data_IF_498030797968
#
_entry.id   IF_498030797968
#
_cell.length_a   1.000
_cell.length_b   1.000
_cell.length_c   1.000
_cell.angle_alpha   90.00
_cell.angle_beta   90.00
_cell.angle_gamma   90.00
#
_symmetry.space_group_name_H-M   'P 1'
#
loop_
_entity.id
_entity.type
_entity.pdbx_description
1 polymer ?
#
# COMPACT_ATOMS: atom_id res chain seq x y z
N UNK A 1 -11.17 -7.32 -8.83
CA UNK A 1 -11.15 -6.35 -7.52
C UNK A 1 -11.80 -7.78 -6.39
N UNK A 2 -11.22 -7.24 -5.46
CA UNK A 2 -12.12 -9.18 -4.44
C UNK A 2 -12.52 -8.08 -3.24
N UNK A 3 -13.74 -8.03 -2.97
CA UNK A 3 -14.20 -7.17 -1.50
C UNK A 3 -15.02 -8.13 -0.63
N UNK A 4 -14.28 -8.04 0.53
CA UNK A 4 -14.82 -8.72 1.93
C UNK A 4 -15.72 -8.06 2.64
N UNK A 5 -17.26 -8.13 2.82
CA UNK A 5 -18.29 -7.27 3.26
C UNK A 5 -18.34 -8.15 4.68
N UNK A 6 -17.98 -7.16 5.55
CA UNK A 6 -18.89 -7.69 6.73
C UNK A 6 -19.64 -6.97 7.55
N UNK A 7 -21.13 -7.90 8.10
CA UNK A 7 -22.59 -7.15 8.08
C UNK A 7 -22.62 -7.52 9.68
N UNK A 8 -23.45 -6.89 10.21
CA UNK A 8 -24.56 -6.94 11.44
C UNK A 8 -25.44 -7.53 10.60
N UNK A 9 -26.26 -8.80 11.96
CA UNK A 9 -27.01 -9.78 11.89
C UNK A 9 -28.51 -8.98 12.77
N UNK A 10 -28.21 -8.17 13.75
CA UNK A 10 -29.13 -8.05 15.23
C UNK A 10 -30.24 -6.66 14.60
N UNK A 11 -29.96 -6.02 13.55
CA UNK A 11 -30.90 -5.05 12.45
C UNK A 11 -31.47 -5.95 11.57
N UNK A 12 -33.25 -5.24 11.34
CA UNK A 12 -34.01 -5.78 10.13
C UNK A 12 -33.14 -5.92 8.94
N UNK A 13 -32.37 -7.21 8.36
CA UNK A 13 -31.75 -7.53 7.25
C UNK A 13 -32.05 -6.44 6.11
N UNK A 14 -33.86 -5.88 5.98
CA UNK A 14 -34.26 -5.12 4.90
C UNK A 14 -33.79 -4.12 5.13
N UNK A 15 -33.46 -2.92 6.03
CA UNK A 15 -32.91 -2.07 5.95
C UNK A 15 -31.27 -2.12 5.75
N UNK A 16 -30.88 -3.27 6.06
CA UNK A 16 -28.89 -3.47 6.43
C UNK A 16 -29.10 -4.64 5.31
N UNK A 17 -28.39 -5.39 5.90
CA UNK A 17 -27.87 -6.57 4.73
C UNK A 17 -28.07 -6.58 4.10
N UNK A 18 -29.94 -6.83 3.63
CA UNK A 18 -29.94 -7.08 2.03
C UNK A 18 -29.86 -5.59 0.83
N UNK A 19 -29.95 -4.39 1.98
CA UNK A 19 -30.33 -3.47 1.10
C UNK A 19 -28.83 -2.99 0.81
N UNK A 20 -27.90 -2.99 1.77
CA UNK A 20 -26.59 -3.16 1.66
C UNK A 20 -26.10 -3.48 0.56
N UNK A 21 -25.92 -4.79 0.49
CA UNK A 21 -25.41 -6.12 -0.02
C UNK A 21 -25.98 -5.84 -1.56
N UNK A 22 -27.24 -5.30 -2.32
CA UNK A 22 -28.21 -5.26 -3.00
C UNK A 22 -27.32 -3.34 -3.97
N UNK A 23 -26.92 -2.60 -2.95
CA UNK A 23 -26.34 -1.42 -3.58
C UNK A 23 -24.63 -1.98 -3.95
N UNK A 24 -23.95 -2.42 -2.99
CA UNK A 24 -22.56 -2.74 -2.91
C UNK A 24 -22.27 -3.88 -4.54
N UNK A 25 -23.64 -4.94 -4.78
CA UNK A 25 -23.26 -5.27 -5.92
C UNK A 25 -23.57 -4.71 -7.06
N UNK A 26 -24.39 -3.74 -7.29
CA UNK A 26 -24.49 -2.73 -8.20
C UNK A 26 -22.84 -1.73 -8.72
N UNK A 27 -22.39 -1.22 -7.73
CA UNK A 27 -21.57 -0.74 -7.35
C UNK A 27 -20.59 -1.90 -7.67
N UNK A 28 -19.59 -2.50 -7.33
CA UNK A 28 -18.95 -3.55 -8.04
C UNK A 28 -18.82 -3.88 -9.35
N UNK A 29 -20.24 -3.95 -9.83
CA UNK A 29 -20.53 -3.87 -11.48
C UNK A 29 -20.14 -3.11 -11.58
N UNK A 30 -20.91 -2.23 -11.85
CA UNK A 30 -20.33 -0.67 -12.44
C UNK A 30 -18.99 -0.34 -12.70
N UNK A 31 -17.78 -0.13 -11.31
CA UNK A 31 -16.42 -0.26 -11.33
C UNK A 31 -15.70 -1.53 -12.15
N UNK A 32 -16.69 -2.67 -12.23
CA UNK A 32 -15.72 -3.97 -13.05
C UNK A 32 -16.08 -3.39 -14.40
N UNK A 33 -16.91 -2.43 -15.10
CA UNK A 33 -17.40 -2.69 -16.14
C UNK A 33 -16.52 -1.26 -16.84
N UNK A 34 -15.49 -0.32 -16.07
CA UNK A 34 -14.47 0.84 -16.33
C UNK A 34 -13.27 -0.32 -16.22
N UNK A 35 -13.33 -1.40 -16.01
CA UNK A 35 -11.91 -2.06 -15.83
C UNK A 35 -12.15 -3.54 -16.32
N UNK A 36 -10.93 -4.06 -16.89
CA UNK A 36 -11.13 -5.46 -17.34
C UNK A 36 -11.43 -6.60 -16.31
N UNK A 37 -12.72 -7.47 -16.78
CA UNK A 37 -13.04 -8.57 -15.72
C UNK A 37 -12.21 -9.67 -15.40
N UNK A 38 -12.44 -9.76 -13.74
CA UNK A 38 -11.94 -10.77 -12.76
C UNK A 38 -13.02 -10.38 -11.97
N UNK A 39 -14.31 -11.35 -11.46
CA UNK A 39 -14.92 -11.37 -10.25
C UNK A 39 -14.27 -11.65 -9.44
N UNK A 40 -14.91 -11.01 -8.38
CA UNK A 40 -15.33 -12.09 -6.94
C UNK A 40 -16.14 -10.73 -6.17
N UNK A 41 -17.53 -11.16 -5.88
CA UNK A 41 -18.22 -11.06 -4.89
C UNK A 41 -19.00 -12.51 -4.28
N UNK A 42 -18.23 -12.30 -2.80
CA UNK A 42 -18.68 -13.57 -2.21
C UNK A 42 -19.79 -13.34 -1.29
N UNK A 43 -21.05 -13.50 -2.13
CA UNK A 43 -22.14 -13.82 -1.24
C UNK A 43 -22.09 -15.07 -0.53
N UNK A 44 -22.36 -15.21 0.97
CA UNK A 44 -22.80 -15.76 2.01
C UNK A 44 -22.49 -17.56 1.42
N UNK A 45 -21.79 -17.73 2.30
CA UNK A 45 -21.90 -18.73 3.03
C UNK A 45 -20.46 -19.13 3.76
N UNK A 46 -20.49 -19.60 5.20
CA UNK A 46 -19.43 -19.82 6.02
C UNK A 46 -18.93 -20.99 5.33
N UNK A 47 -17.56 -21.37 5.49
CA UNK A 47 -16.89 -22.58 4.85
C UNK A 47 -16.91 -23.28 3.86
N UNK A 48 -17.94 -22.59 2.75
CA UNK A 48 -17.93 -23.17 0.97
C UNK A 48 -16.91 -23.24 0.31
N UNK A 49 -15.94 -24.64 -0.05
CA UNK A 49 -15.22 -24.17 -0.70
C UNK A 49 -14.01 -24.83 -0.10
N UNK A 50 -13.82 -24.61 1.54
CA UNK A 50 -12.59 -25.07 2.17
C UNK A 50 -13.57 -26.86 2.43
N UNK A 51 -12.01 -27.86 2.11
CA UNK A 51 -12.53 -29.25 2.77
C UNK A 51 -11.93 -29.46 4.54
N UNK A 52 -13.69 -30.06 4.98
CA UNK A 52 -13.53 -30.77 5.73
C UNK A 52 -14.85 -30.07 6.61
N UNK A 53 -13.98 -29.94 8.31
CA UNK A 53 -14.74 -29.13 9.20
C UNK A 53 -13.37 -28.34 10.01
N UNK A 54 -13.80 -26.84 9.00
CA UNK A 54 -12.31 -25.91 9.10
C UNK A 54 -12.98 -24.65 10.30
N UNK A 55 -11.80 -24.33 11.02
CA UNK A 55 -12.41 -23.19 11.80
C UNK A 55 -12.81 -22.02 11.15
N UNK A 56 -14.26 -21.78 11.77
CA UNK A 56 -14.57 -20.65 10.91
C UNK A 56 -13.94 -19.40 11.25
N UNK A 57 -13.53 -19.09 12.41
CA UNK A 57 -12.92 -17.85 12.56
C UNK A 57 -11.70 -17.94 11.36
N UNK A 58 -10.60 -18.51 11.38
CA UNK A 58 -9.42 -19.01 10.60
C UNK A 58 -10.20 -18.65 9.72
N UNK A 59 -10.84 -19.08 8.52
CA UNK A 59 -11.58 -19.33 7.32
C UNK A 59 -11.68 -17.60 7.15
N UNK A 60 -12.14 -17.16 8.15
CA UNK A 60 -12.64 -16.00 8.15
C UNK A 60 -11.56 -14.67 7.84
N UNK A 61 -10.95 -14.68 8.63
CA UNK A 61 -9.53 -13.78 8.54
C UNK A 61 -8.79 -14.67 7.48
N UNK A 62 -8.83 -15.26 6.86
CA UNK A 62 -7.70 -15.79 5.98
C UNK A 62 -8.62 -15.12 4.81
N UNK A 63 -10.13 -15.02 4.45
CA UNK A 63 -11.01 -14.54 3.36
C UNK A 63 -11.14 -12.82 3.62
N UNK A 64 -11.04 -12.40 4.52
CA UNK A 64 -10.25 -10.55 4.96
C UNK A 64 -8.83 -10.58 4.45
N UNK A 65 -7.82 -11.80 4.68
CA UNK A 65 -6.00 -10.97 4.23
C UNK A 65 -6.04 -11.64 3.10
N UNK A 66 -6.88 -12.38 1.89
CA UNK A 66 -7.12 -12.39 0.71
C UNK A 66 -7.75 -11.36 -0.39
N UNK A 67 -8.57 -10.62 0.52
CA UNK A 67 -9.74 -9.53 -0.12
C UNK A 67 -8.48 -8.37 -0.53
N UNK A 68 -8.92 -7.38 -1.34
CA UNK A 68 -8.68 -6.41 -1.46
C UNK A 68 -8.83 -5.10 -0.79
N UNK A 69 -10.62 -5.08 -0.62
CA UNK A 69 -11.15 -3.91 -0.17
C UNK A 69 -11.85 -4.78 1.25
N UNK A 70 -11.48 -4.09 2.02
CA UNK A 70 -13.02 -4.52 3.49
C UNK A 70 -13.83 -3.13 3.83
N UNK A 71 -15.33 -3.82 3.78
CA UNK A 71 -16.11 -3.03 4.36
C UNK A 71 -17.10 -3.81 5.00
N UNK A 72 -17.33 -2.34 6.28
CA UNK A 72 -18.05 -2.97 7.64
C UNK A 72 -19.13 -2.35 7.79
N UNK A 73 -20.36 -3.29 7.72
CA UNK A 73 -21.77 -2.45 8.62
C UNK A 73 -21.14 -2.48 10.29
N UNK A 74 -21.17 -0.69 10.12
CA UNK A 74 -20.74 -0.33 11.28
C UNK A 74 -21.97 0.40 12.35
N UNK A 75 -23.40 -0.29 11.63
CA UNK A 75 -24.54 0.20 12.15
C UNK A 75 -24.74 0.17 13.61
N UNK A 76 -25.54 0.57 14.54
CA UNK A 76 -25.67 0.96 15.93
C UNK A 76 -26.62 -0.12 15.85
N UNK A 77 -26.33 -1.48 16.94
CA UNK A 77 -27.24 -2.68 17.27
C UNK A 77 -27.80 -2.54 18.66
N UNK A 78 -27.17 -1.49 19.59
CA UNK A 78 -27.66 -1.50 20.87
C UNK A 78 -27.25 -0.08 21.40
N UNK A 79 -27.59 0.33 22.43
CA UNK A 79 -26.94 1.25 23.20
C UNK A 79 -27.14 0.76 24.54
N UNK A 80 -25.96 1.40 25.40
CA UNK A 80 -25.85 0.96 26.72
C UNK A 80 -26.20 1.74 27.79
N UNK A 81 -26.55 1.26 29.09
CA UNK A 81 -27.21 1.96 30.23
C UNK A 81 -27.04 3.05 30.58
N UNK A 82 -25.73 4.15 29.67
CA UNK A 82 -24.95 5.44 29.66
C UNK A 82 -25.80 5.94 28.02
N UNK A 83 -26.54 4.97 26.85
CA UNK A 83 -27.18 5.59 25.83
C UNK A 83 -26.38 6.29 24.67
N UNK A 84 -24.63 5.28 25.25
CA UNK A 84 -23.71 5.01 23.94
C UNK A 84 -24.00 3.98 23.27
N UNK A 85 -24.31 4.45 21.84
CA UNK A 85 -24.67 3.32 20.36
C UNK A 85 -23.37 2.17 20.92
N UNK A 86 -23.69 1.02 19.86
CA UNK A 86 -23.14 -0.48 20.41
C UNK A 86 -22.82 -1.10 18.86
N UNK A 87 -22.08 -0.85 17.99
CA UNK A 87 -21.71 -1.53 16.88
C UNK A 87 -21.82 -3.55 17.07
N UNK A 88 -22.27 -3.87 16.07
CA UNK A 88 -21.66 -5.50 16.37
C UNK A 88 -20.85 -5.68 16.40
N UNK A 89 -20.37 -6.81 17.87
CA UNK A 89 -18.81 -6.82 18.21
C UNK A 89 -18.24 -7.93 16.83
N UNK A 90 -18.44 -8.83 16.43
CA UNK A 90 -18.25 -9.44 15.33
C UNK A 90 -17.54 -8.66 13.77
N UNK A 91 -18.12 -7.26 13.54
CA UNK A 91 -17.84 -6.33 12.61
C UNK A 91 -16.40 -5.93 13.17
N UNK A 92 -16.98 -5.63 14.42
CA UNK A 92 -15.70 -4.78 15.18
C UNK A 92 -14.20 -5.85 15.15
N UNK A 93 -14.37 -7.30 15.46
CA UNK A 93 -13.22 -7.75 15.34
C UNK A 93 -12.59 -8.02 14.01
N UNK A 94 -13.90 -8.71 13.06
CA UNK A 94 -13.22 -8.07 11.93
C UNK A 94 -12.24 -7.22 10.83
N UNK A 95 -12.98 -5.65 11.41
CA UNK A 95 -12.86 -4.29 11.01
C UNK A 95 -11.48 -4.20 11.72
N UNK A 96 -11.28 -4.91 12.98
CA UNK A 96 -9.74 -5.00 13.73
C UNK A 96 -8.85 -5.76 13.00
N UNK A 97 -8.83 -6.98 12.60
CA UNK A 97 -7.95 -7.55 11.51
C UNK A 97 -7.67 -6.95 10.07
N UNK A 98 -9.08 -6.37 9.64
CA UNK A 98 -8.41 -5.85 8.18
C UNK A 98 -7.88 -4.82 8.18
N UNK A 99 -7.99 -3.42 9.73
CA UNK A 99 -6.92 -2.56 9.27
C UNK A 99 -5.47 -3.11 9.29
N UNK A 100 -5.58 -4.19 10.20
CA UNK A 100 -3.76 -5.06 10.25
C UNK A 100 -3.89 -5.35 9.46
N UNK A 101 -4.02 -6.28 8.29
CA UNK A 101 -3.88 -7.56 7.19
C UNK A 101 -4.15 -6.63 5.72
N UNK A 102 -4.95 -5.65 5.75
CA UNK A 102 -5.48 -4.66 4.55
C UNK A 102 -4.69 -3.31 4.54
N UNK A 103 -4.52 -2.59 5.85
CA UNK A 103 -4.44 -1.27 5.80
C UNK A 103 -5.44 -0.34 6.19
N UNK A 104 -5.26 0.44 6.62
CA UNK A 104 -6.18 1.75 6.74
C UNK A 104 -7.30 2.02 6.14
N UNK A 105 -6.32 2.45 4.61
CA UNK A 105 -6.59 2.47 3.53
C UNK A 105 -7.30 1.64 2.59
N UNK A 106 -7.30 0.36 3.18
CA UNK A 106 -8.28 -0.69 2.53
C UNK A 106 -9.54 -0.92 2.89
N UNK A 107 -10.30 -0.25 3.73
CA UNK A 107 -10.96 -0.32 4.77
C UNK A 107 -12.06 1.04 4.53
N UNK A 108 -13.15 0.77 4.47
CA UNK A 108 -14.36 1.53 4.66
C UNK A 108 -15.41 1.41 5.22
N UNK A 109 -15.97 1.83 5.64
CA UNK A 109 -16.81 1.83 6.59
C UNK A 109 -18.27 2.20 6.16
N UNK A 110 -19.62 1.27 6.41
CA UNK A 110 -21.35 2.05 6.03
C UNK A 110 -21.53 1.89 7.45
N UNK A 111 -22.63 3.19 7.78
CA UNK A 111 -23.31 3.16 8.49
C UNK A 111 -25.32 3.50 7.74
N UNK A 112 -26.27 3.02 9.21
CA UNK A 112 -27.28 3.42 8.81
C UNK A 112 -28.08 4.38 9.82
N UNK A 113 -28.16 5.51 9.22
CA UNK A 113 -28.58 6.34 10.60
C UNK A 113 -29.84 6.30 10.78
N UNK A 114 -30.82 6.42 10.31
CA UNK A 114 -31.64 5.36 10.83
C UNK A 114 -31.65 4.94 12.22
N UNK A 115 -30.38 4.44 12.50
CA UNK A 115 -30.27 3.25 13.64
C UNK A 115 -29.23 4.10 15.22
N UNK A 116 -28.69 5.02 14.35
CA UNK A 116 -28.06 6.10 15.20
C UNK A 116 -27.23 7.00 14.52
N UNK A 117 -27.06 8.14 14.82
CA UNK A 117 -25.90 9.12 14.09
C UNK A 117 -24.50 8.95 14.36
N UNK A 118 -23.12 8.75 13.84
CA UNK A 118 -22.31 8.62 13.98
C UNK A 118 -21.32 9.78 14.66
N UNK A 119 -22.29 10.99 14.30
CA UNK A 119 -21.62 11.88 15.51
C UNK A 119 -21.74 11.87 16.73
N UNK A 120 -20.10 11.50 17.44
CA UNK A 120 -19.94 11.60 18.94
C UNK A 120 -20.53 10.21 19.62
N UNK A 121 -20.79 9.08 18.81
CA UNK A 121 -21.24 7.27 18.82
C UNK A 121 -19.98 6.53 18.19
N UNK A 122 -19.53 7.18 16.77
CA UNK A 122 -18.68 6.23 16.39
C UNK A 122 -17.57 5.84 18.09
N UNK A 123 -17.10 4.59 17.56
CA UNK A 123 -16.08 3.90 18.53
C UNK A 123 -14.47 5.29 18.42
N UNK A 124 -13.90 5.63 19.66
CA UNK A 124 -13.02 6.25 19.53
C UNK A 124 -11.50 5.99 18.58
N UNK A 125 -11.65 4.84 18.35
CA UNK A 125 -10.47 4.43 17.19
C UNK A 125 -10.88 4.30 16.01
N UNK A 126 -12.33 4.67 15.24
CA UNK A 126 -12.45 5.21 14.31
C UNK A 126 -12.87 6.26 13.95
N UNK A 127 -13.02 7.09 15.44
CA UNK A 127 -13.18 8.58 15.01
C UNK A 127 -12.00 9.65 14.46
N UNK A 128 -11.30 8.59 14.15
CA UNK A 128 -10.00 10.12 13.82
C UNK A 128 -9.22 9.10 12.41
N UNK A 129 -10.16 7.88 11.50
CA UNK A 129 -9.97 7.83 10.31
C UNK A 129 -11.11 8.12 9.44
N UNK A 130 -11.62 7.50 8.35
CA UNK A 130 -12.51 8.11 7.05
C UNK A 130 -13.81 7.95 7.75
N UNK A 131 -14.62 9.02 7.66
CA UNK A 131 -16.19 8.90 7.68
C UNK A 131 -16.72 7.94 7.06
N UNK A 132 -17.64 7.09 7.02
CA UNK A 132 -18.35 6.10 7.05
C UNK A 132 -19.59 6.45 5.81
N UNK A 133 -19.67 5.45 4.90
CA UNK A 133 -20.53 6.17 3.94
C UNK A 133 -22.09 5.50 4.71
N UNK A 134 -22.75 7.11 4.77
CA UNK A 134 -24.04 7.45 5.55
C UNK A 134 -24.99 7.18 4.63
N UNK A 135 -26.21 6.02 5.31
CA UNK A 135 -27.17 6.50 4.36
C UNK A 135 -28.71 5.96 5.79
N UNK A 136 -29.88 6.55 5.20
CA UNK A 136 -31.17 6.41 6.02
C UNK A 136 -32.49 5.44 5.39
N UNK A 137 -32.30 4.47 6.01
CA UNK A 137 -33.62 3.98 5.57
C UNK A 137 -34.32 3.28 6.55
N UNK A 138 -35.36 2.71 6.62
CA UNK A 138 -35.66 2.72 8.05
C UNK A 138 -37.30 2.04 7.54
N UNK A 139 -38.33 1.79 7.76
CA UNK A 139 -40.11 1.79 8.06
C UNK A 139 -40.42 2.93 7.66
N UNK A 140 -40.06 4.16 8.62
CA UNK A 140 -40.91 5.02 8.10
C UNK A 140 -40.57 6.12 6.72
N UNK A 141 -39.92 5.78 6.19
CA UNK A 141 -39.34 6.16 4.78
C UNK A 141 -38.70 5.10 3.86
N UNK A 142 -39.55 4.08 3.89
CA UNK A 142 -39.22 3.16 2.82
C UNK A 142 -39.67 3.43 1.24
N UNK A 143 -40.43 4.58 1.04
CA UNK A 143 -40.79 4.64 -0.08
C UNK A 143 -39.78 5.69 -1.00
N UNK A 144 -38.82 6.18 -0.10
CA UNK A 144 -37.63 6.77 -0.70
C UNK A 144 -36.53 5.88 -1.08
N UNK A 145 -36.69 4.22 -0.47
CA UNK A 145 -36.01 3.37 -1.37
C UNK A 145 -35.33 3.29 -2.41
N UNK A 146 -36.02 4.38 -3.56
CA UNK A 146 -35.21 3.55 -5.02
C UNK A 146 -34.14 4.94 -4.89
N UNK A 147 -34.65 6.59 -4.47
CA UNK A 147 -33.70 7.57 -4.36
C UNK A 147 -32.26 6.79 -3.27
N UNK A 148 -32.75 6.56 -2.12
CA UNK A 148 -31.72 6.29 -1.18
C UNK A 148 -31.00 4.85 -2.04
N UNK A 149 -31.32 3.80 -2.37
CA UNK A 149 -30.44 3.31 -3.44
C UNK A 149 -29.56 3.63 -4.35
N UNK A 150 -30.01 4.61 -5.04
CA UNK A 150 -29.14 5.15 -6.06
C UNK A 150 -27.74 5.84 -5.66
N UNK A 151 -28.53 7.20 -4.81
CA UNK A 151 -27.33 7.44 -3.66
C UNK A 151 -25.90 6.70 -3.06
N UNK A 152 -26.48 5.53 -2.52
CA UNK A 152 -25.71 4.77 -1.79
C UNK A 152 -25.02 3.60 -3.06
N UNK A 153 -25.14 3.46 -3.99
CA UNK A 153 -25.09 3.05 -4.96
C UNK A 153 -23.27 3.88 -5.88
N UNK A 154 -23.82 5.78 -5.47
CA UNK A 154 -23.00 6.43 -6.22
C UNK A 154 -22.09 6.60 -5.30
N UNK A 155 -22.45 6.66 -4.01
CA UNK A 155 -21.30 6.52 -3.18
C UNK A 155 -20.12 5.19 -2.73
N UNK A 156 -20.78 4.19 -2.97
CA UNK A 156 -19.64 3.18 -3.40
C UNK A 156 -19.31 3.09 -4.04
N UNK A 157 -19.41 3.41 -5.78
CA UNK A 157 -18.71 4.02 -6.36
C UNK A 157 -17.61 4.79 -6.45
N UNK A 158 -17.63 5.65 -5.56
CA UNK A 158 -16.92 6.56 -5.37
C UNK A 158 -15.70 6.24 -4.71
N UNK A 159 -16.17 5.67 -3.78
CA UNK A 159 -15.00 5.00 -3.01
C UNK A 159 -14.45 3.90 -3.28
N UNK A 160 -15.15 2.93 -3.86
CA UNK A 160 -14.56 2.10 -5.02
C UNK A 160 -13.52 2.46 -6.19
N UNK A 161 -13.82 3.40 -7.05
CA UNK A 161 -12.91 3.52 -8.08
C UNK A 161 -11.48 3.68 -7.98
N UNK A 162 -10.98 3.78 -7.06
CA UNK A 162 -9.37 3.96 -6.70
C UNK A 162 -8.98 3.08 -6.69
N UNK A 163 -9.39 1.72 -5.66
CA UNK A 163 -9.03 0.86 -5.91
C UNK A 163 -8.80 -0.46 -7.26
N UNK A 164 -9.72 0.16 -8.08
CA UNK A 164 -9.35 -0.84 -9.52
C UNK A 164 -8.43 -0.53 -10.00
N UNK A 165 -7.91 0.24 -9.90
CA UNK A 165 -6.49 0.43 -10.72
C UNK A 165 -4.98 0.12 -9.70
N UNK A 166 -5.44 -0.12 -8.43
CA UNK A 166 -4.38 -0.07 -7.28
C UNK A 166 -4.58 -1.77 -6.91
N UNK A 167 -4.50 -2.57 -7.28
CA UNK A 167 -4.02 -3.31 -6.85
C UNK A 167 -3.53 -4.19 -5.04
N UNK A 168 -3.86 -4.64 -4.19
CA UNK A 168 -3.40 -4.76 -3.20
C UNK A 168 -1.78 -5.31 -3.47
N UNK A 169 -1.30 -4.69 -2.92
CA UNK A 169 0.43 -5.05 -2.95
C UNK A 169 0.62 -6.01 -1.20
N UNK A 170 0.79 -7.02 -1.71
CA UNK A 170 1.08 -8.27 -0.47
C UNK A 170 2.51 -8.26 -0.40
N UNK A 171 2.75 -7.72 1.03
CA UNK A 171 4.45 -7.58 1.50
C UNK A 171 4.90 -9.25 1.74
N UNK A 172 5.85 -9.15 1.74
CA UNK A 172 6.69 -10.60 1.82
C UNK A 172 6.47 -11.73 2.70
N UNK A 173 5.98 -12.97 2.57
CA UNK A 173 5.42 -13.84 3.43
C UNK A 173 6.74 -14.88 3.66
N UNK A 174 6.86 -14.82 5.34
CA UNK A 174 8.10 -16.65 6.26
C UNK A 174 7.41 -17.26 6.36
N UNK A 175 7.87 -18.74 6.45
CA UNK A 175 6.94 -19.91 7.45
C UNK A 175 7.64 -19.50 8.42
N UNK A 176 8.84 -19.17 9.06
CA UNK A 176 9.56 -18.52 10.14
C UNK A 176 10.49 -17.73 10.17
N UNK A 177 10.84 -16.96 11.17
CA UNK A 177 11.89 -16.15 11.01
C UNK A 177 13.22 -16.75 10.93
N UNK A 178 13.41 -18.18 10.74
CA UNK A 178 14.83 -19.03 10.21
C UNK A 178 14.74 -18.72 9.06
N UNK A 179 13.81 -18.82 7.91
CA UNK A 179 13.34 -19.02 6.66
C UNK A 179 13.77 -17.28 6.73
N UNK A 180 13.59 -16.05 6.93
CA UNK A 180 13.38 -15.22 6.75
C UNK A 180 14.68 -14.76 6.86
N UNK A 181 15.98 -15.14 7.86
CA UNK A 181 17.09 -14.62 8.00
C UNK A 181 17.98 -15.44 6.77
N UNK A 182 17.38 -17.00 6.56
CA UNK A 182 18.49 -17.47 5.38
C UNK A 182 18.49 -16.99 4.08
N UNK A 183 17.29 -16.18 3.94
CA UNK A 183 16.80 -15.41 2.88
C UNK A 183 17.37 -14.44 2.54
N UNK A 184 17.58 -13.65 3.69
CA UNK A 184 18.20 -12.26 3.81
C UNK A 184 19.63 -12.45 3.43
N UNK A 185 20.29 -13.80 3.94
CA UNK A 185 21.85 -13.92 3.81
C UNK A 185 22.02 -14.58 2.39
N UNK A 186 21.33 -15.54 1.93
CA UNK A 186 21.54 -15.62 0.55
C UNK A 186 21.33 -15.07 -0.51
N UNK A 187 20.75 -13.39 -0.25
CA UNK A 187 20.54 -12.39 -1.27
C UNK A 187 21.43 -11.46 -0.84
N UNK A 188 22.20 -11.25 0.69
CA UNK A 188 23.06 -10.48 1.30
C UNK A 188 24.34 -11.05 0.04
N UNK A 189 24.93 -12.22 -0.03
CA UNK A 189 25.41 -13.38 -0.56
C UNK A 189 25.40 -12.50 -1.85
N UNK A 190 24.67 -12.91 -2.65
CA UNK A 190 24.43 -13.06 -4.17
C UNK A 190 24.93 -11.68 -4.80
N UNK A 191 24.17 -10.77 -3.67
CA UNK A 191 24.36 -8.96 -4.40
C UNK A 191 26.14 -8.85 -4.28
N UNK A 192 26.06 -8.92 -2.95
CA UNK A 192 27.64 -8.70 -2.35
C UNK A 192 28.68 -9.18 -3.52
N UNK A 193 28.65 -10.35 -3.87
CA UNK A 193 29.54 -11.08 -5.17
C UNK A 193 29.46 -10.30 -6.55
N UNK A 194 27.94 -9.78 -6.71
CA UNK A 194 28.00 -9.02 -7.87
C UNK A 194 28.13 -7.63 -8.11
N UNK A 195 28.47 -7.13 -6.98
CA UNK A 195 28.63 -5.83 -6.63
C UNK A 195 30.09 -5.76 -6.64
N UNK A 196 30.40 -6.52 -5.82
CA UNK A 196 31.90 -6.88 -6.18
C UNK A 196 32.95 -7.19 -7.34
N UNK A 197 32.38 -7.95 -8.53
CA UNK A 197 32.19 -8.44 -9.42
C UNK A 197 32.25 -7.04 -10.39
N UNK A 198 30.64 -6.12 -10.25
CA UNK A 198 30.66 -4.83 -10.86
C UNK A 198 32.07 -4.19 -11.15
N UNK A 199 32.95 -3.79 -9.31
CA UNK A 199 33.44 -3.14 -9.15
C UNK A 199 34.90 -3.19 -9.66
N UNK A 200 34.98 -4.69 -9.67
CA UNK A 200 36.24 -5.25 -10.16
C UNK A 200 36.74 -4.69 -11.37
N UNK A 201 35.25 -5.39 -12.52
CA UNK A 201 35.70 -5.46 -13.65
C UNK A 201 35.37 -4.37 -14.40
N UNK A 202 34.55 -3.03 -13.70
CA UNK A 202 34.13 -1.79 -14.14
C UNK A 202 33.16 -1.72 -14.81
N UNK A 203 32.21 -2.53 -14.60
CA UNK A 203 30.72 -2.92 -15.89
C UNK A 203 29.69 -1.70 -15.41
N UNK A 204 28.54 -2.00 -15.84
CA UNK A 204 27.54 -0.78 -15.59
C UNK A 204 26.55 -1.56 -14.29
N UNK A 205 26.17 -0.46 -13.44
CA UNK A 205 25.53 -1.06 -12.41
C UNK A 205 24.27 -1.35 -12.59
N UNK A 206 23.80 -1.03 -13.56
CA UNK A 206 22.36 -1.09 -13.86
C UNK A 206 21.07 -2.46 -13.84
N UNK A 207 20.41 -2.07 -12.86
CA UNK A 207 19.40 -3.66 -12.82
C UNK A 207 18.17 -2.84 -13.14
N UNK A 208 16.79 -4.25 -13.03
CA UNK A 208 15.77 -3.92 -13.81
C UNK A 208 14.67 -3.67 -12.29
N UNK A 209 14.00 -2.85 -11.28
CA UNK A 209 13.04 -3.35 -10.22
C UNK A 209 12.14 -3.80 -10.99
N UNK A 210 11.40 -4.90 -10.56
CA UNK A 210 10.06 -5.43 -11.15
C UNK A 210 9.52 -5.58 -9.92
N UNK A 211 7.93 -5.33 -9.43
CA UNK A 211 7.01 -5.56 -9.01
C UNK A 211 6.63 -7.05 -8.73
N UNK A 212 6.51 -7.39 -7.74
CA UNK A 212 6.42 -9.14 -8.15
C UNK A 212 4.50 -9.08 -8.41
N UNK A 213 3.71 -7.87 -7.56
CA UNK A 213 2.43 -8.20 -7.91
C UNK A 213 1.66 -7.95 -9.16
N UNK A 214 2.76 -7.19 -9.52
CA UNK A 214 2.49 -6.82 -11.36
C UNK A 214 3.14 -7.35 -11.92
N UNK A 215 3.92 -8.31 -11.96
CA UNK A 215 5.20 -8.49 -12.84
C UNK A 215 4.64 -9.11 -14.46
N UNK A 216 3.39 -9.00 -14.62
CA UNK A 216 2.61 -9.38 -16.13
C UNK A 216 2.57 -7.66 -16.96
N UNK A 217 2.96 -6.80 -16.50
CA UNK A 217 2.88 -5.55 -17.05
C UNK A 217 4.68 -5.53 -17.56
N UNK A 218 5.46 -5.80 -17.66
CA UNK A 218 7.40 -5.64 -18.70
C UNK A 218 7.23 -6.71 -19.77
N UNK A 219 7.50 -6.38 -20.52
CA UNK A 219 7.61 -4.99 -20.54
C UNK A 219 7.33 -3.75 -21.38
N UNK A 220 5.97 -3.94 -20.81
CA UNK A 220 5.23 -2.66 -21.37
C UNK A 220 5.13 -1.75 -20.14
N UNK A 221 5.27 0.01 -20.78
CA UNK A 221 5.07 0.86 -19.86
C UNK A 221 3.44 1.34 -19.85
N UNK A 222 2.88 1.29 -19.07
CA UNK A 222 1.56 2.36 -18.46
C UNK A 222 1.84 3.99 -18.12
N UNK A 223 1.15 4.48 -18.84
CA UNK A 223 1.67 6.22 -18.39
C UNK A 223 0.24 6.32 -17.25
N UNK A 224 -0.19 5.34 -16.41
CA UNK A 224 -0.76 5.06 -15.30
C UNK A 224 -0.34 6.43 -14.10
N UNK A 225 -1.02 6.88 -13.05
CA UNK A 225 -0.93 7.26 -12.08
C UNK A 225 -0.12 6.56 -11.03
N UNK A 226 1.14 7.18 -10.33
CA UNK A 226 1.76 6.35 -9.57
C UNK A 226 3.26 5.46 -10.18
N UNK A 227 3.81 4.92 -8.88
CA UNK A 227 4.84 3.90 -9.28
C UNK A 227 4.72 3.10 -10.39
N UNK A 228 5.65 2.84 -11.69
CA UNK A 228 5.66 1.84 -12.61
C UNK A 228 5.89 0.74 -11.91
N UNK A 229 4.99 -0.38 -12.12
CA UNK A 229 5.13 -1.47 -12.01
C UNK A 229 6.55 -2.46 -12.07
N UNK A 230 7.46 -1.56 -13.04
CA UNK A 230 8.96 -1.69 -13.25
C UNK A 230 9.99 -0.96 -13.50
N UNK A 231 11.45 -0.49 -13.54
CA UNK A 231 11.80 0.79 -13.47
C UNK A 231 13.76 0.51 -13.92
N UNK A 232 14.24 1.10 -14.24
CA UNK A 232 15.66 0.76 -14.24
C UNK A 232 16.74 1.56 -13.26
N UNK A 233 17.06 1.15 -12.55
CA UNK A 233 18.04 1.69 -11.49
C UNK A 233 19.40 1.46 -11.32
N UNK A 234 19.96 1.92 -10.44
CA UNK A 234 21.66 1.97 -10.55
C UNK A 234 21.90 1.09 -9.04
N UNK A 235 22.69 0.19 -8.71
CA UNK A 235 23.45 -0.91 -7.57
C UNK A 235 23.88 0.23 -7.09
N UNK A 236 23.90 0.80 -5.71
CA UNK A 236 25.05 1.52 -5.01
C UNK A 236 25.94 0.61 -4.37
N UNK A 237 25.32 0.64 -2.81
CA UNK A 237 26.03 -0.50 -2.33
C UNK A 237 25.47 -1.56 -1.15
N UNK A 238 25.81 -2.32 -0.37
CA UNK A 238 24.71 -3.12 0.52
C UNK A 238 24.38 -2.13 1.47
N UNK A 239 23.75 -2.49 2.46
CA UNK A 239 22.91 -1.41 4.08
C UNK A 239 22.87 -2.84 5.04
N UNK A 240 23.20 -2.77 5.84
CA UNK A 240 22.31 -3.87 7.25
C UNK A 240 21.37 -4.63 7.01
N UNK A 241 20.20 -4.33 6.30
CA UNK A 241 19.05 -4.71 6.21
C UNK A 241 19.00 -5.04 4.93
N UNK A 242 19.73 -4.10 3.77
CA UNK A 242 18.98 -5.11 2.34
C UNK A 242 19.93 -4.26 1.32
N UNK A 243 19.68 -3.67 0.16
CA UNK A 243 20.50 -3.19 -1.06
C UNK A 243 20.21 -1.73 -1.25
N UNK A 244 20.81 -0.62 -1.22
CA UNK A 244 20.99 0.37 -1.82
C UNK A 244 20.36 0.60 -3.16
N UNK A 245 20.13 1.74 -3.95
CA UNK A 245 20.14 1.96 -5.35
C UNK A 245 19.85 3.43 -5.47
N UNK A 246 20.60 3.78 -6.84
CA UNK A 246 20.79 5.37 -6.95
C UNK A 246 19.31 5.38 -7.80
N UNK A 247 18.63 6.57 -7.31
CA UNK A 247 17.61 7.35 -7.84
C UNK A 247 17.89 8.70 -8.56
N UNK A 248 18.95 9.22 -8.09
CA UNK A 248 18.99 10.72 -8.66
C UNK A 248 20.31 11.18 -8.56
N UNK A 249 21.07 11.32 -8.73
CA UNK A 249 22.27 12.47 -8.55
C UNK A 249 21.61 14.15 -9.10
N UNK A 250 22.45 15.14 -7.61
CA UNK A 250 21.67 16.14 -7.54
C UNK A 250 22.16 17.29 -6.95
N UNK A 251 22.43 18.32 -6.36
CA UNK A 251 23.10 19.30 -4.89
C UNK A 251 21.86 19.62 -4.12
N UNK A 252 22.51 19.52 -2.72
CA UNK A 252 21.47 20.38 -1.53
C UNK A 252 22.45 21.19 -1.01
N UNK A 253 21.54 22.39 -0.58
CA UNK A 253 22.41 23.54 -0.08
C UNK A 253 22.35 23.62 1.41
N UNK A 254 22.85 24.46 2.10
CA UNK A 254 23.04 24.20 3.65
C UNK A 254 22.21 25.51 4.21
N UNK A 255 21.28 25.16 5.28
CA UNK A 255 20.92 26.41 5.75
C UNK A 255 21.90 26.95 6.80
N UNK A 256 21.47 28.15 7.44
CA UNK A 256 22.56 29.02 8.36
C UNK A 256 22.26 27.88 9.94
N UNK A 257 21.11 27.23 10.01
CA UNK A 257 21.40 26.46 11.08
C UNK A 257 22.10 25.14 11.03
N UNK A 258 22.27 25.00 9.78
CA UNK A 258 23.81 23.63 9.16
C UNK A 258 22.75 21.95 8.42
N UNK A 259 21.40 22.62 8.65
CA UNK A 259 20.52 21.50 8.05
C UNK A 259 20.43 21.94 6.73
N UNK A 260 20.16 20.02 5.78
CA UNK A 260 20.40 20.74 4.14
C UNK A 260 18.36 20.85 3.85
N UNK A 261 18.61 21.59 2.80
CA UNK A 261 17.46 21.75 1.90
C UNK A 261 17.68 21.79 0.47
N UNK A 262 16.79 21.50 -0.74
CA UNK A 262 17.09 21.31 -2.09
C UNK A 262 17.25 22.86 -2.68
N UNK A 263 18.52 23.12 -3.32
CA UNK A 263 18.66 24.11 -3.94
C UNK A 263 17.86 24.55 -4.95
N UNK A 264 17.88 25.99 -4.76
CA UNK A 264 16.83 26.87 -5.79
C UNK A 264 17.75 26.91 -7.19
N UNK A 265 17.18 26.74 -7.92
CA UNK A 265 17.71 26.22 -9.50
C UNK A 265 17.28 27.03 -10.08
N UNK A 266 15.98 27.89 -9.77
CA UNK A 266 15.48 28.85 -10.88
C UNK A 266 16.27 30.30 -10.26
N UNK A 267 16.41 30.28 -9.55
CA UNK A 267 17.31 31.64 -9.07
C UNK A 267 19.30 31.41 -9.17
N UNK A 268 19.63 30.01 -9.96
CA UNK A 268 20.39 29.84 -10.15
C UNK A 268 21.51 28.92 -9.64
N UNK A 269 20.88 28.87 -8.20
CA UNK A 269 21.92 28.13 -6.84
C UNK A 269 22.20 26.89 -7.52
N UNK A 270 23.57 26.62 -7.17
CA UNK A 270 24.14 25.61 -7.65
C UNK A 270 24.48 24.62 -6.59
N UNK A 271 24.08 24.51 -5.36
CA UNK A 271 24.05 23.87 -3.94
C UNK A 271 25.80 23.22 -3.66
N UNK A 272 26.14 23.77 -2.53
CA UNK A 272 27.04 23.43 -2.14
C UNK A 272 27.72 21.64 -1.93
N UNK A 273 26.26 21.13 -1.78
CA UNK A 273 27.15 19.50 -1.72
C UNK A 273 26.47 18.88 -2.50
N UNK A 274 27.35 17.72 -3.49
CA UNK A 274 27.12 17.17 -3.83
C UNK A 274 26.19 15.69 -3.58
N UNK A 275 25.29 15.35 -3.81
CA UNK A 275 24.94 14.19 -2.98
C UNK A 275 23.99 13.74 -4.11
N UNK A 276 23.92 12.06 -3.98
CA UNK A 276 22.63 10.99 -4.55
C UNK A 276 21.52 10.66 -3.90
N UNK A 277 20.33 10.75 -4.33
CA UNK A 277 19.37 10.56 -3.91
C UNK A 277 19.11 9.05 -4.10
N UNK A 278 18.97 8.50 -2.78
CA UNK A 278 19.41 6.67 -2.91
C UNK A 278 18.09 5.74 -2.20
N UNK A 279 17.52 5.11 -2.50
CA UNK A 279 16.38 4.19 -2.12
C UNK A 279 17.20 3.25 -1.42
N UNK A 280 16.44 2.61 -0.42
CA UNK A 280 16.74 1.26 0.54
C UNK A 280 16.04 0.41 0.51
N UNK A 281 16.64 -0.93 -0.01
CA UNK A 281 15.86 -1.33 -0.47
C UNK A 281 15.47 -2.93 0.29
N UNK A 282 14.64 -3.20 1.46
CA UNK A 282 14.89 -4.30 2.03
C UNK A 282 15.36 -5.81 1.26
N UNK A 283 16.33 -6.65 2.15
CA UNK A 283 16.61 -7.88 1.18
C UNK A 283 15.32 -8.92 1.49
N UNK A 284 14.35 -8.54 2.68
CA UNK A 284 13.01 -9.48 3.27
C UNK A 284 12.18 -9.02 1.62
N UNK A 285 12.01 -7.84 1.18
CA UNK A 285 11.10 -7.00 0.44
C UNK A 285 11.54 -7.76 -1.28
N UNK A 286 12.70 -8.40 -1.61
CA UNK A 286 13.58 -9.02 -2.35
C UNK A 286 12.97 -11.00 -2.60
N UNK A 287 12.16 -10.93 -3.26
CA UNK A 287 11.86 -12.28 -4.12
C UNK A 287 12.91 -13.16 -4.35
N UNK A 288 13.69 -12.86 -5.43
CA UNK A 288 14.52 -13.66 -6.15
C UNK A 288 15.31 -12.31 -7.05
N UNK A 289 16.26 -12.81 -7.55
CA UNK A 289 17.20 -12.17 -8.81
C UNK A 289 17.67 -12.57 -9.63
N UNK A 290 17.35 -12.74 -10.96
CA UNK A 290 17.79 -13.45 -12.31
C UNK A 290 19.30 -12.21 -12.41
N UNK A 291 20.12 -12.85 -12.76
CA UNK A 291 21.16 -12.07 -12.88
C UNK A 291 22.08 -12.30 -14.57
N UNK A 292 21.23 -13.22 -15.27
CA UNK A 292 21.09 -13.03 -16.34
C UNK A 292 20.60 -12.41 -17.55
N UNK A 293 19.62 -11.58 -16.94
CA UNK A 293 18.88 -10.37 -17.85
C UNK A 293 17.90 -11.57 -18.69
N UNK A 294 16.87 -10.72 -19.35
CA UNK A 294 15.69 -11.54 -20.40
C UNK A 294 16.29 -11.59 -21.95
N UNK A 295 15.25 -11.63 -22.66
CA UNK A 295 14.92 -10.78 -24.47
C UNK A 295 15.22 -9.80 -24.45
N UNK A 296 14.13 -9.08 -23.41
CA UNK A 296 14.21 -7.29 -23.64
C UNK A 296 15.21 -6.53 -22.92
N UNK A 297 15.57 -7.14 -22.02
CA UNK A 297 16.62 -6.54 -21.30
C UNK A 297 17.85 -7.55 -20.63
N UNK A 298 19.20 -7.02 -20.79
CA UNK A 298 20.13 -8.45 -20.57
C UNK A 298 20.90 -7.59 -19.00
N UNK A 299 20.28 -6.86 -18.65
CA UNK A 299 20.40 -6.01 -17.39
C UNK A 299 20.10 -6.92 -16.32
N UNK A 300 20.21 -7.34 -15.24
CA UNK A 300 19.77 -8.39 -14.19
C UNK A 300 18.49 -7.58 -13.65
N UNK A 301 17.21 -8.26 -13.42
CA UNK A 301 16.09 -8.27 -13.12
C UNK A 301 15.90 -8.46 -11.46
N UNK A 302 15.46 -8.05 -10.70
CA UNK A 302 15.53 -7.86 -9.45
C UNK A 302 14.08 -8.10 -8.75
N UNK A 303 13.55 -9.03 -8.65
CA UNK A 303 12.01 -9.69 -8.60
C UNK A 303 11.64 -8.84 -6.65
N UNK A 304 10.85 -7.84 -6.49
CA UNK A 304 10.85 -7.19 -5.27
C UNK A 304 8.89 -7.43 -4.86
N UNK A 305 8.64 -7.46 -3.65
CA UNK A 305 7.29 -6.41 -2.97
C UNK A 305 7.72 -5.04 -3.21
N UNK A 306 6.70 -4.22 -3.84
CA UNK A 306 6.67 -2.59 -3.43
C UNK A 306 6.11 -2.36 -2.66
N UNK A 307 6.03 -3.43 -1.38
CA UNK A 307 5.06 -3.08 0.14
C UNK A 307 5.53 -1.84 0.66
N UNK A 308 6.13 -1.08 0.65
CA UNK A 308 6.18 0.17 1.38
C UNK A 308 4.99 1.29 1.24
N UNK A 309 5.48 2.46 2.01
CA UNK A 309 4.75 3.39 1.84
C UNK A 309 4.55 4.26 0.08
N UNK A 310 3.63 4.15 -0.24
CA UNK A 310 3.33 4.85 -1.59
C UNK A 310 3.30 3.98 -2.61
N UNK A 311 3.20 2.57 -2.19
CA UNK A 311 3.67 1.14 -3.28
C UNK A 311 4.77 1.11 -4.07
N UNK A 312 5.97 1.54 -2.85
CA UNK A 312 7.01 1.71 -3.49
C UNK A 312 8.03 0.83 -2.83
N UNK A 313 9.41 0.47 -3.40
CA UNK A 313 10.39 -0.85 -3.11
C UNK A 313 10.96 -0.11 -1.75
N UNK A 314 10.86 1.34 -1.71
CA UNK A 314 12.27 1.39 -0.52
C UNK A 314 11.42 2.07 0.98
N UNK A 315 12.13 1.14 1.77
CA UNK A 315 11.82 1.40 3.48
C UNK A 315 12.42 2.87 4.18
N UNK A 316 13.17 3.46 3.18
CA UNK A 316 13.78 4.82 3.04
C UNK A 316 14.31 5.47 1.97
N UNK A 317 13.97 6.51 1.69
CA UNK A 317 14.72 7.31 0.98
C UNK A 317 15.68 8.57 1.26
N UNK A 318 17.32 8.88 0.78
CA UNK A 318 18.03 8.90 1.84
C UNK A 318 18.74 9.92 0.58
N UNK A 319 19.84 10.59 1.58
CA UNK A 319 20.66 11.35 0.75
C UNK A 319 22.26 10.75 1.01
N UNK A 320 23.00 10.47 0.53
CA UNK A 320 24.21 10.14 0.61
C UNK A 320 25.22 10.89 0.04
N UNK A 321 26.25 10.87 0.37
CA UNK A 321 27.70 11.50 -0.16
C UNK A 321 28.40 10.48 -0.53
N UNK A 322 29.23 10.64 -1.59
CA UNK A 322 30.34 9.66 -2.62
C UNK A 322 31.26 9.79 -1.25
N UNK A 323 32.11 9.47 -0.80
CA UNK A 323 33.81 9.06 -0.02
C UNK A 323 34.33 7.78 -1.18
N UNK A 324 34.91 8.36 -1.61
CA UNK A 324 36.45 7.64 -1.72
C UNK A 324 36.98 6.82 -0.99
N UNK A 325 37.08 5.28 -0.56
CA UNK A 325 37.93 4.52 0.10
C UNK A 325 39.00 4.12 -0.54
N UNK A 326 39.73 4.79 -1.32
CA UNK A 326 41.03 4.12 -1.86
C UNK A 326 40.80 2.56 -2.84
N UNK A 327 41.83 2.56 -3.70
CA UNK A 327 41.55 1.25 -4.13
C UNK A 327 40.55 0.76 -5.08
N UNK A 328 39.84 1.97 -5.66
CA UNK A 328 38.44 1.77 -6.31
C UNK A 328 37.13 1.56 -5.89
N UNK A 329 37.24 1.50 -4.63
CA UNK A 329 36.23 1.48 -3.34
C UNK A 329 35.51 2.28 -3.24
N UNK A 330 34.31 2.89 -3.29
CA UNK A 330 33.50 3.89 -3.22
C UNK A 330 32.28 3.55 -2.11
N UNK A 331 32.23 4.03 -0.94
CA UNK A 331 31.42 4.13 0.07
C UNK A 331 30.12 5.17 0.59
N UNK A 332 28.70 5.20 0.01
CA UNK A 332 28.11 6.04 0.37
C UNK A 332 27.29 6.67 1.45
N UNK A 333 27.77 7.47 1.59
CA UNK A 333 27.69 7.99 3.55
C UNK A 333 26.29 8.88 3.30
N UNK A 334 25.29 8.40 4.51
CA UNK A 334 23.91 9.22 4.94
C UNK A 334 24.38 10.58 5.09
N UNK A 335 23.97 11.36 4.45
CA UNK A 335 23.76 13.11 5.23
C UNK A 335 22.75 13.33 5.80
N UNK A 336 21.50 12.75 5.12
CA UNK A 336 20.22 12.86 5.82
C UNK A 336 19.14 12.19 4.74
N UNK A 337 18.12 12.17 5.59
CA UNK A 337 16.32 11.78 5.10
C UNK A 337 15.67 12.84 3.85
N UNK A 338 15.31 12.00 2.86
CA UNK A 338 14.11 12.86 2.13
C UNK A 338 13.15 13.49 2.56
N UNK A 339 12.25 13.16 3.31
CA UNK A 339 11.34 13.98 4.26
C UNK A 339 12.04 15.11 4.89
N UNK A 340 13.47 15.20 5.81
CA UNK A 340 13.86 16.27 6.63
C UNK A 340 14.37 17.19 5.49
N UNK A 341 14.95 16.92 4.70
CA UNK A 341 15.21 17.92 3.69
C UNK A 341 14.04 18.69 3.12
N UNK A 342 12.63 17.74 2.63
CA UNK A 342 11.58 18.25 2.02
C UNK A 342 11.15 19.42 2.86
N UNK A 343 11.00 18.86 4.42
CA UNK A 343 10.49 19.73 5.47
C UNK A 343 11.37 21.48 5.75
N UNK A 344 13.02 20.90 5.72
CA UNK A 344 13.52 22.56 5.26
C UNK A 344 13.34 22.83 4.02
N UNK A 345 13.31 22.35 3.01
CA UNK A 345 13.22 23.42 1.94
C UNK A 345 11.59 23.87 1.87
N UNK A 346 10.65 23.40 2.03
CA UNK A 346 9.35 24.04 2.51
C UNK A 346 9.61 25.51 3.19
N UNK A 347 9.96 26.00 3.99
CA UNK A 347 10.09 27.45 4.05
C UNK A 347 11.00 28.13 3.00
N UNK A 348 11.29 27.66 1.96
CA UNK A 348 12.13 28.33 1.29
C UNK A 348 11.34 28.49 -0.25
N UNK A 349 9.66 27.79 -0.41
CA UNK A 349 9.36 27.22 -1.14
C UNK A 349 9.67 26.61 -2.70
N UNK A 350 10.79 25.91 -1.99
CA UNK A 350 11.45 24.63 -2.88
C UNK A 350 10.74 23.30 -2.79
N UNK A 351 10.37 22.91 -4.16
CA UNK A 351 9.51 21.30 -3.52
C UNK A 351 10.39 20.31 -4.02
N UNK A 352 11.41 20.50 -5.02
CA UNK A 352 11.57 19.39 -5.99
C UNK A 352 13.39 19.42 -5.84
N UNK A 353 13.75 18.02 -5.45
CA UNK A 353 15.11 17.59 -5.89
C UNK A 353 15.42 17.85 -7.18
N UNK A 354 16.95 18.35 -7.56
CA UNK A 354 17.48 18.97 -8.53
C UNK A 354 18.73 18.91 -8.83
#
# INVERSE_FOLDING_TARGET
MKVFYSWQSDINVKYNRYFQLDCLKAAVKKVNQEFDLKESMREDHDTKGVSGSPDIATTILSKIENSDIFIGDITFVSFSEKNRALSNPNVLIELGYAMHALGDERVINVINTAFGEPENNIPFDLAHKRWPISYDLSDKNFSDKATVKEKLIESFVSALKPYAKQPKVVGPKFSSNGDKVKHQETLRKRLSEYIQKINHEKLKRRVILRDLDRADHYPEVSDDEGISPWFKVELAQLYHRGVQVFLQAGALSICEDGSYRFRDTKNGEQGEERVFLVGEIPFINIETINFDGDEYDYFPHIFCHFSEKNQEPYERLIFCKEIDMGHGYKHYSVIETLDNVQENSKKYGLEYFA
#
